data_IF_248713631335
#
_entry.id   IF_248713631335
#
_cell.length_a   1.000
_cell.length_b   1.000
_cell.length_c   1.000
_cell.angle_alpha   90.00
_cell.angle_beta   90.00
_cell.angle_gamma   90.00
#
_symmetry.space_group_name_H-M   'P 1'
#
loop_
_entity.id
_entity.type
_entity.pdbx_description
1 polymer ?
#
# COMPACT_ATOMS: atom_id res chain seq x y z
N UNK A 1 19.29 8.76 -12.73
CA UNK A 1 20.56 8.44 -13.36
C UNK A 1 21.61 8.80 -12.73
N UNK A 2 22.08 7.96 -11.49
CA UNK A 2 22.64 7.85 -10.83
C UNK A 2 23.20 6.48 -9.72
N UNK A 3 24.19 6.34 -8.91
CA UNK A 3 24.30 5.36 -8.15
C UNK A 3 23.84 4.71 -7.25
N UNK A 4 22.51 5.25 -7.07
CA UNK A 4 21.36 4.92 -6.59
C UNK A 4 20.16 4.15 -7.55
N UNK A 5 18.84 3.25 -6.87
CA UNK A 5 18.34 3.32 -7.65
C UNK A 5 17.00 3.19 -6.66
N UNK A 6 15.84 3.49 -6.95
CA UNK A 6 14.75 3.52 -5.67
C UNK A 6 13.24 3.03 -6.87
N UNK A 7 13.01 1.53 -6.36
CA UNK A 7 12.26 0.62 -6.73
C UNK A 7 10.96 1.14 -6.42
N UNK A 8 9.97 0.59 -6.67
CA UNK A 8 8.33 0.62 -6.80
C UNK A 8 8.06 -0.01 -5.54
N UNK A 9 8.54 -0.46 -4.56
CA UNK A 9 8.17 -1.28 -3.35
C UNK A 9 8.96 0.05 -2.38
N UNK A 10 9.61 1.07 -3.07
CA UNK A 10 10.73 1.52 -2.04
C UNK A 10 12.36 0.84 -1.61
N UNK A 11 12.49 -0.17 -2.30
CA UNK A 11 13.59 -0.67 -1.95
C UNK A 11 14.57 -0.05 -2.37
N UNK A 12 15.70 0.67 -1.86
CA UNK A 12 16.88 1.09 -2.44
C UNK A 12 18.11 0.31 -3.00
N UNK A 13 18.40 0.51 -3.88
CA UNK A 13 19.83 -0.53 -4.65
C UNK A 13 20.49 0.28 -5.40
N UNK A 14 21.71 -0.40 -4.83
CA UNK A 14 23.23 0.67 -5.73
C UNK A 14 23.11 -0.43 -6.94
N UNK A 15 23.66 0.68 -7.75
CA UNK A 15 24.07 0.57 -9.26
C UNK A 15 25.22 0.41 -9.45
N UNK A 16 26.13 0.74 -8.86
CA UNK A 16 27.28 0.63 -9.07
C UNK A 16 28.39 0.95 -7.59
N UNK A 17 29.59 0.02 -7.42
CA UNK A 17 30.05 0.51 -6.34
C UNK A 17 31.32 1.47 -5.94
N UNK A 18 31.17 2.24 -4.82
CA UNK A 18 31.79 3.14 -4.66
C UNK A 18 32.47 2.78 -3.45
N UNK A 19 34.00 3.59 -3.38
CA UNK A 19 34.76 3.27 -2.55
C UNK A 19 34.27 4.33 -0.89
N UNK A 20 34.73 3.48 -0.31
CA UNK A 20 34.74 3.66 1.24
C UNK A 20 34.72 5.41 1.72
N UNK A 21 34.05 6.13 2.29
CA UNK A 21 34.05 7.98 2.98
C UNK A 21 32.92 8.19 1.19
N UNK A 22 33.00 7.61 0.62
CA UNK A 22 31.27 8.70 -0.08
C UNK A 22 29.93 8.80 0.43
N UNK A 23 29.75 9.41 0.33
CA UNK A 23 28.22 10.02 0.47
C UNK A 23 27.50 9.98 -0.54
N UNK A 24 26.47 9.53 -1.29
CA UNK A 24 25.31 9.66 -2.32
C UNK A 24 24.31 10.09 -2.01
N UNK A 25 23.96 11.45 -2.13
CA UNK A 25 22.42 11.65 -2.00
C UNK A 25 21.25 12.00 -3.03
N UNK A 26 20.43 11.37 -2.95
CA UNK A 26 19.18 11.42 -3.94
C UNK A 26 17.81 12.13 -3.54
N UNK A 27 16.80 12.96 -4.40
CA UNK A 27 15.82 12.82 -4.21
C UNK A 27 15.01 11.20 -4.85
N UNK A 28 13.41 11.08 -3.90
CA UNK A 28 12.62 10.19 -4.29
C UNK A 28 11.42 10.49 -4.09
N UNK A 29 10.00 10.39 -5.09
CA UNK A 29 9.14 11.16 -4.80
C UNK A 29 8.01 10.08 -5.28
N UNK A 30 6.75 10.07 -3.74
CA UNK A 30 5.77 8.87 -4.23
C UNK A 30 4.97 9.13 -5.23
N UNK A 31 4.51 8.41 -6.22
CA UNK A 31 3.56 8.27 -6.93
C UNK A 31 2.20 7.24 -6.85
N UNK A 32 1.42 8.09 -6.83
CA UNK A 32 0.15 6.99 -6.70
C UNK A 32 -0.39 6.95 -8.02
N UNK A 33 -0.88 5.26 -8.55
CA UNK A 33 -1.42 5.61 -9.73
C UNK A 33 -2.97 5.62 -10.24
N UNK A 34 -3.69 6.72 -8.66
CA UNK A 34 -5.31 6.45 -8.85
C UNK A 34 -5.56 7.10 -10.24
N UNK A 35 -7.02 6.97 -10.70
CA UNK A 35 -7.52 7.07 -11.68
C UNK A 35 -8.14 8.21 -11.97
N UNK A 36 -8.48 8.77 -10.52
CA UNK A 36 -8.87 10.03 -10.22
C UNK A 36 -8.92 11.03 -8.90
N UNK A 37 -8.25 12.23 -9.24
CA UNK A 37 -8.17 12.84 -10.30
C UNK A 37 -7.26 12.87 -11.33
N UNK A 38 -6.17 11.42 -10.69
CA UNK A 38 -5.70 11.07 -11.67
C UNK A 38 -3.95 11.01 -10.88
N UNK A 39 -2.73 10.32 -11.16
CA UNK A 39 -1.49 10.12 -11.05
C UNK A 39 -1.66 11.38 -9.97
N UNK A 40 -1.24 10.87 -8.56
CA UNK A 40 -0.83 12.08 -7.67
C UNK A 40 0.40 11.60 -7.65
N UNK A 41 1.43 12.94 -7.28
CA UNK A 41 2.33 12.73 -6.99
C UNK A 41 2.92 13.93 -5.45
N UNK A 42 3.63 13.21 -4.60
CA UNK A 42 4.22 13.74 -2.99
C UNK A 42 4.70 14.86 -3.57
N UNK A 43 4.15 16.96 -3.19
CA UNK A 43 4.93 17.73 -3.25
C UNK A 43 6.21 17.52 -2.66
N UNK A 44 6.52 17.12 -1.78
CA UNK A 44 7.87 17.29 -0.74
C UNK A 44 8.67 15.66 -1.30
N UNK A 45 10.00 15.66 -1.69
CA UNK A 45 10.57 14.71 -2.08
C UNK A 45 10.55 14.70 -0.61
N UNK A 46 11.43 13.14 -0.35
CA UNK A 46 12.09 12.27 0.29
C UNK A 46 13.57 12.54 0.00
N UNK A 47 14.85 13.15 0.87
CA UNK A 47 16.14 12.61 0.61
C UNK A 47 16.72 11.68 1.28
N UNK A 48 17.16 10.85 0.39
CA UNK A 48 17.73 9.76 0.36
C UNK A 48 19.32 9.91 0.43
N UNK A 49 20.33 9.63 1.77
CA UNK A 49 21.32 9.66 1.87
C UNK A 49 22.15 8.09 2.16
N UNK A 50 22.89 7.76 1.12
CA UNK A 50 23.86 6.45 0.98
C UNK A 50 25.15 6.81 1.78
N UNK A 51 25.71 6.26 2.83
CA UNK A 51 27.45 5.98 3.18
C UNK A 51 27.81 5.04 3.45
N UNK A 52 29.04 5.11 2.05
CA UNK A 52 29.81 3.81 2.03
C UNK A 52 30.68 4.19 3.34
N UNK A 53 30.99 2.72 4.15
CA UNK A 53 31.85 2.71 4.85
C UNK A 53 32.99 1.78 4.45
N UNK A 54 33.93 1.58 5.26
CA UNK A 54 34.97 0.12 4.96
C UNK A 54 34.28 -1.23 5.30
N UNK A 55 34.23 -2.09 4.37
CA UNK A 55 33.90 -3.32 4.85
C UNK A 55 34.81 -3.94 5.76
N UNK A 56 34.38 -4.41 6.93
CA UNK A 56 35.68 -4.82 7.70
C UNK A 56 36.64 -5.78 6.82
N UNK A 57 37.92 -5.73 7.31
CA UNK A 57 38.72 -7.01 6.34
C UNK A 57 38.70 -7.97 7.52
N UNK A 58 38.14 -9.02 6.74
CA UNK A 58 38.30 -10.37 7.74
C UNK A 58 39.95 -10.97 7.59
N UNK A 59 40.26 -10.78 8.95
CA UNK A 59 41.76 -10.77 8.71
C UNK A 59 41.91 -12.14 8.35
N UNK A 60 42.75 -12.24 7.22
CA UNK A 60 43.10 -13.60 6.53
C UNK A 60 43.36 -14.55 7.39
N UNK A 61 43.04 -15.89 7.67
CA UNK A 61 43.36 -16.87 8.57
C UNK A 61 44.68 -17.23 8.71
N UNK A 62 45.68 -16.82 9.37
CA UNK A 62 46.76 -17.10 10.13
C UNK A 62 47.45 -18.33 9.07
N UNK A 63 48.07 -18.12 7.88
CA UNK A 63 48.46 -18.80 7.52
C UNK A 63 49.57 -19.42 8.42
N UNK A 64 48.95 -20.96 8.78
CA UNK A 64 49.82 -21.76 9.48
C UNK A 64 51.28 -21.93 8.85
N UNK A 65 52.14 -21.67 9.51
CA UNK A 65 53.90 -21.64 9.11
C UNK A 65 53.98 -23.26 8.33
N UNK A 66 54.52 -23.00 7.41
CA UNK A 66 54.64 -24.08 6.72
C UNK A 66 55.59 -25.23 6.83
N UNK A 67 54.78 -26.52 7.18
CA UNK A 67 55.04 -27.57 7.12
C UNK A 67 55.79 -28.09 5.49
N UNK A 68 57.26 -28.08 5.43
CA UNK A 68 57.69 -28.64 3.92
C UNK A 68 57.06 -29.93 3.77
N UNK A 69 55.90 -30.25 2.87
CA UNK A 69 55.93 -31.59 2.13
C UNK A 69 55.67 -30.90 0.65
N UNK A 70 56.88 -31.97 -0.37
CA UNK A 70 56.84 -32.30 -1.12
C UNK A 70 55.92 -31.49 -2.44
N UNK A 71 56.81 -31.40 -3.65
CA UNK A 71 56.07 -31.30 -4.87
C UNK A 71 55.39 -31.89 -5.78
N UNK A 72 54.18 -31.49 -6.20
CA UNK A 72 53.74 -32.58 -7.53
C UNK A 72 52.13 -31.96 -8.11
N UNK A 73 51.94 -31.10 -8.88
CA UNK A 73 50.73 -31.53 -9.72
C UNK A 73 49.75 -30.27 -10.33
N UNK A 74 50.45 -29.87 -11.96
CA UNK A 74 49.00 -29.21 -12.80
C UNK A 74 48.28 -28.59 -12.36
N UNK A 75 47.60 -27.51 -13.09
CA UNK A 75 46.34 -26.39 -12.71
C UNK A 75 45.62 -27.06 -13.18
N UNK A 76 44.63 -26.95 -12.70
CA UNK A 76 43.09 -27.13 -12.77
C UNK A 76 42.29 -26.13 -13.33
N UNK A 77 41.55 -25.90 -14.25
CA UNK A 77 40.71 -24.57 -14.65
C UNK A 77 39.51 -25.02 -13.98
N UNK A 78 39.50 -23.97 -13.31
CA UNK A 78 37.81 -24.22 -12.01
C UNK A 78 36.75 -23.06 -12.95
N UNK A 79 35.82 -24.09 -13.55
CA UNK A 79 35.02 -23.36 -14.88
C UNK A 79 33.86 -22.75 -13.47
N UNK A 80 33.23 -21.83 -13.35
CA UNK A 80 32.91 -20.90 -12.30
C UNK A 80 31.39 -21.14 -12.80
N UNK A 81 30.71 -22.27 -12.36
CA UNK A 81 29.21 -22.53 -12.20
C UNK A 81 28.68 -21.53 -11.46
N UNK A 82 27.63 -21.17 -12.27
CA UNK A 82 26.72 -20.05 -11.80
C UNK A 82 26.25 -20.14 -10.24
N UNK A 83 26.74 -19.37 -8.78
CA UNK A 83 25.89 -19.86 -7.96
C UNK A 83 24.56 -20.01 -7.74
N UNK A 84 23.77 -20.72 -8.56
CA UNK A 84 22.39 -21.22 -8.06
C UNK A 84 22.24 -20.89 -6.92
N UNK A 85 21.19 -19.32 -6.33
CA UNK A 85 21.34 -18.80 -5.22
C UNK A 85 20.41 -20.31 -4.64
N UNK A 86 20.85 -21.42 -3.62
CA UNK A 86 20.73 -22.17 -2.90
C UNK A 86 20.05 -21.44 -1.62
N UNK A 87 19.15 -20.47 -1.58
CA UNK A 87 18.68 -19.93 -0.12
C UNK A 87 17.71 -21.04 0.57
N UNK A 88 18.36 -22.26 1.00
CA UNK A 88 17.69 -23.34 1.62
C UNK A 88 17.69 -23.14 2.99
N UNK A 89 16.21 -22.91 3.62
CA UNK A 89 15.60 -23.61 4.70
C UNK A 89 14.61 -22.03 5.18
N UNK A 90 14.24 -20.90 5.08
CA UNK A 90 13.51 -20.01 5.10
C UNK A 90 11.93 -20.35 4.07
N UNK A 91 12.14 -20.16 2.65
CA UNK A 91 11.19 -20.47 1.72
C UNK A 91 10.16 -22.03 1.91
N UNK A 92 10.69 -22.71 2.44
CA UNK A 92 9.74 -24.06 2.70
C UNK A 92 8.24 -23.61 3.90
N UNK A 93 9.62 -23.11 4.80
CA UNK A 93 8.81 -22.73 6.00
C UNK A 93 7.42 -21.74 5.77
N UNK A 94 7.36 -20.53 4.60
CA UNK A 94 6.73 -19.50 4.15
C UNK A 94 5.82 -20.22 3.25
N UNK A 95 6.00 -20.97 1.93
CA UNK A 95 5.40 -21.93 1.54
C UNK A 95 4.00 -22.38 2.55
N UNK A 96 4.64 -23.43 3.38
CA UNK A 96 3.80 -24.31 4.31
C UNK A 96 2.81 -23.48 4.80
N UNK A 97 3.29 -22.15 5.84
CA UNK A 97 2.55 -20.89 6.48
C UNK A 97 1.51 -20.87 5.48
N UNK A 98 2.01 -20.45 4.26
CA UNK A 98 0.68 -19.90 3.42
C UNK A 98 -0.41 -21.09 2.51
N UNK A 99 0.33 -22.17 2.81
CA UNK A 99 -0.48 -23.14 1.95
C UNK A 99 -1.61 -23.60 3.43
N UNK A 100 -0.99 -23.73 4.43
CA UNK A 100 -2.44 -23.88 5.72
C UNK A 100 -3.25 -22.71 5.82
N UNK A 101 -2.53 -21.42 5.33
CA UNK A 101 -3.76 -20.23 5.60
C UNK A 101 -4.62 -20.13 4.70
N UNK A 102 -4.17 -20.94 3.21
CA UNK A 102 -4.91 -20.52 2.10
C UNK A 102 -5.99 -21.88 2.41
N UNK A 103 -5.62 -23.29 2.54
CA UNK A 103 -6.77 -24.14 3.27
C UNK A 103 -7.80 -23.68 4.31
N UNK A 104 -7.24 -22.84 5.04
CA UNK A 104 -8.56 -22.37 6.27
C UNK A 104 -9.23 -21.08 5.88
N UNK A 105 -8.49 -20.14 4.70
CA UNK A 105 -9.81 -19.52 4.30
C UNK A 105 -10.48 -20.03 3.07
N UNK A 106 -9.93 -21.25 2.40
CA UNK A 106 -11.03 -21.60 1.53
C UNK A 106 -11.99 -22.66 2.55
N UNK A 107 -11.80 -22.86 3.72
CA UNK A 107 -12.79 -23.95 4.55
C UNK A 107 -13.23 -22.91 4.98
N UNK A 108 -12.85 -21.80 5.44
CA UNK A 108 -14.08 -21.04 5.96
C UNK A 108 -15.04 -20.19 4.53
N UNK A 109 -14.65 -20.23 3.42
CA UNK A 109 -15.13 -19.65 2.33
C UNK A 109 -16.33 -20.61 1.93
N UNK A 110 -16.22 -22.32 1.86
CA UNK A 110 -17.38 -23.43 1.79
C UNK A 110 -17.88 -23.08 2.73
N UNK A 111 -17.87 -23.27 4.22
CA UNK A 111 -18.33 -23.41 5.42
C UNK A 111 -19.80 -22.02 5.51
N UNK A 112 -19.21 -20.64 4.93
CA UNK A 112 -19.97 -19.65 4.65
C UNK A 112 -20.91 -19.64 3.61
N UNK A 113 -20.31 -20.27 2.64
CA UNK A 113 -21.64 -20.40 1.46
C UNK A 113 -22.30 -21.85 1.93
N UNK A 114 -21.70 -22.62 2.18
CA UNK A 114 -23.10 -24.06 2.71
C UNK A 114 -23.94 -23.33 3.67
N UNK A 115 -23.75 -22.37 4.31
CA UNK A 115 -24.69 -22.04 5.65
C UNK A 115 -25.18 -20.82 5.28
N UNK A 116 -24.83 -19.79 4.45
CA UNK A 116 -25.70 -18.89 3.82
C UNK A 116 -26.45 -19.12 2.53
N UNK A 117 -25.58 -20.01 1.87
CA UNK A 117 -26.48 -20.51 0.41
C UNK A 117 -28.00 -20.77 1.04
N UNK A 118 -28.22 -21.58 1.82
CA UNK A 118 -29.33 -22.34 2.34
C UNK A 118 -30.72 -20.41 2.52
N UNK A 119 -29.92 -19.84 3.13
CA UNK A 119 -30.76 -18.55 3.37
C UNK A 119 -30.66 -17.79 1.82
N UNK A 120 -29.92 -17.45 1.21
CA UNK A 120 -29.57 -16.79 -0.20
C UNK A 120 -30.78 -17.55 -0.83
N UNK A 121 -30.71 -18.87 -1.26
CA UNK A 121 -31.51 -19.62 -2.33
C UNK A 121 -33.30 -19.91 -1.82
N UNK A 122 -33.29 -19.38 -0.49
CA UNK A 122 -34.80 -19.54 0.05
C UNK A 122 -35.28 -17.71 -0.39
N UNK A 123 -34.57 -16.82 0.12
CA UNK A 123 -34.77 -15.12 -0.07
C UNK A 123 -35.00 -14.92 -1.79
N UNK A 124 -33.82 -15.27 -2.15
CA UNK A 124 -34.17 -15.08 -3.93
C UNK A 124 -34.97 -15.73 -4.72
N UNK A 125 -35.61 -17.12 -3.91
CA UNK A 125 -36.99 -17.87 -4.45
C UNK A 125 -37.65 -16.71 -4.11
N UNK A 126 -38.23 -16.03 -3.16
CA UNK A 126 -38.89 -15.43 -2.54
C UNK A 126 -39.53 -14.04 -3.49
N UNK A 127 -38.25 -13.38 -3.89
CA UNK A 127 -38.30 -12.34 -4.60
C UNK A 127 -38.59 -12.82 -5.95
N UNK A 128 -38.06 -13.36 -7.15
CA UNK A 128 -38.51 -13.98 -8.28
C UNK A 128 -40.25 -13.85 -8.15
N UNK A 129 -40.89 -14.57 -7.22
CA UNK A 129 -42.43 -14.81 -7.28
C UNK A 129 -42.80 -13.06 -6.59
N UNK A 130 -42.51 -12.29 -6.26
CA UNK A 130 -43.25 -11.05 -6.24
C UNK A 130 -43.13 -10.40 -7.33
N UNK A 131 -41.85 -10.42 -8.04
CA UNK A 131 -41.54 -9.89 -9.62
C UNK A 131 -42.81 -9.91 -10.01
N UNK A 132 -42.68 -11.30 -10.46
CA UNK A 132 -44.28 -11.55 -11.37
C UNK A 132 -45.70 -11.43 -11.14
N UNK A 133 -45.92 -10.80 -9.69
CA UNK A 133 -47.10 -10.15 -9.06
C UNK A 133 -47.51 -8.68 -9.54
N UNK A 134 -46.59 -8.33 -9.48
CA UNK A 134 -46.42 -6.60 -9.63
C UNK A 134 -46.34 -6.12 -11.26
N UNK A 135 -46.27 -7.04 -11.98
CA UNK A 135 -46.21 -6.55 -13.75
C UNK A 135 -47.91 -6.71 -13.81
N UNK A 136 -49.32 -7.37 -12.88
CA UNK A 136 -50.15 -7.18 -13.27
C UNK A 136 -51.08 -6.12 -12.59
N UNK A 137 -50.71 -5.08 -12.21
CA UNK A 137 -51.55 -4.01 -11.84
C UNK A 137 -51.57 -3.37 -13.51
N UNK A 138 -53.11 -2.75 -13.29
CA UNK A 138 -53.52 -1.68 -14.18
C UNK A 138 -52.92 -0.77 -13.80
N UNK A 139 -52.51 -0.18 -15.17
CA UNK A 139 -51.81 0.91 -15.36
C UNK A 139 -53.01 2.58 -14.97
N UNK A 140 -52.59 2.96 -13.61
CA UNK A 140 -53.33 4.26 -13.09
C UNK A 140 -53.42 4.95 -14.42
N UNK A 141 -54.76 5.07 -15.15
CA UNK A 141 -54.52 6.31 -16.24
C UNK A 141 -54.24 7.42 -15.88
N UNK A 142 -53.34 8.05 -15.69
CA UNK A 142 -52.47 9.59 -15.15
C UNK A 142 -53.23 10.60 -16.37
N UNK A 143 -54.11 11.19 -16.21
CA UNK A 143 -55.05 12.07 -16.22
C UNK A 143 -54.64 13.10 -15.29
N UNK A 144 -53.71 14.20 -15.17
CA UNK A 144 -53.54 15.13 -14.86
C UNK A 144 -51.86 15.66 -15.13
N UNK A 145 -51.55 16.14 -16.28
CA UNK A 145 -51.00 16.99 -16.51
C UNK A 145 -50.61 18.44 -16.32
N UNK A 146 -50.66 19.04 -15.06
CA UNK A 146 -50.27 20.29 -14.79
C UNK A 146 -49.05 20.74 -15.89
N UNK A 147 -49.17 21.94 -16.13
CA UNK A 147 -48.58 22.55 -16.97
C UNK A 147 -47.09 23.18 -16.42
N UNK A 148 -45.97 22.81 -16.65
CA UNK A 148 -45.16 23.29 -15.85
C UNK A 148 -44.04 24.19 -16.41
N UNK A 149 -44.18 25.28 -15.96
CA UNK A 149 -43.57 26.98 -16.60
C UNK A 149 -42.58 26.49 -17.43
N UNK A 150 -42.22 26.94 -18.71
CA UNK A 150 -40.82 26.91 -19.46
C UNK A 150 -39.78 27.24 -18.98
N UNK A 151 -38.68 26.54 -18.79
CA UNK A 151 -37.53 26.46 -17.85
C UNK A 151 -36.65 27.89 -18.40
N UNK A 152 -35.97 28.81 -17.69
CA UNK A 152 -35.44 29.80 -17.92
C UNK A 152 -34.29 29.42 -18.35
N UNK A 153 -34.07 30.24 -19.39
CA UNK A 153 -33.02 30.81 -20.07
C UNK A 153 -31.40 30.22 -19.25
N UNK A 154 -30.36 29.75 -20.44
CA UNK A 154 -29.33 29.22 -19.58
C UNK A 154 -28.29 30.76 -19.59
N UNK A 155 -28.07 31.45 -18.23
CA UNK A 155 -26.89 32.18 -18.44
C UNK A 155 -25.55 31.42 -18.69
N UNK A 156 -24.61 32.10 -19.12
CA UNK A 156 -23.63 31.34 -19.08
C UNK A 156 -22.69 31.60 -17.96
N UNK A 157 -22.12 31.17 -17.10
CA UNK A 157 -21.23 31.28 -16.00
C UNK A 157 -21.34 30.53 -14.61
N UNK A 158 -22.06 29.45 -14.81
CA UNK A 158 -21.92 28.55 -12.82
C UNK A 158 -21.88 27.21 -13.46
N UNK A 159 -20.45 26.76 -13.32
CA UNK A 159 -20.45 25.66 -12.83
C UNK A 159 -20.91 24.88 -11.96
N UNK A 160 -21.74 25.23 -11.10
CA UNK A 160 -22.55 24.39 -9.97
C UNK A 160 -24.35 24.17 -10.24
N UNK A 161 -24.42 23.93 -11.87
CA UNK A 161 -25.84 23.77 -12.65
C UNK A 161 -26.01 22.17 -12.46
N UNK A 162 -24.43 21.50 -12.84
CA UNK A 162 -24.21 20.38 -13.48
C UNK A 162 -24.79 19.33 -12.19
N UNK A 163 -23.91 19.40 -10.96
CA UNK A 163 -24.30 19.18 -9.83
C UNK A 163 -25.59 18.34 -9.48
N UNK A 164 -26.63 19.84 -9.64
CA UNK A 164 -27.85 19.78 -9.16
C UNK A 164 -29.40 19.48 -10.20
N UNK A 165 -28.63 19.00 -11.37
CA UNK A 165 -29.48 18.35 -12.25
C UNK A 165 -29.57 16.81 -11.90
N UNK A 166 -28.52 16.21 -11.39
CA UNK A 166 -28.93 14.84 -11.44
C UNK A 166 -29.23 14.29 -10.11
N UNK A 167 -29.45 15.08 -8.93
CA UNK A 167 -29.96 14.82 -7.77
C UNK A 167 -31.17 15.53 -7.62
N UNK A 168 -32.08 15.20 -8.33
CA UNK A 168 -33.92 16.41 -8.01
C UNK A 168 -33.93 15.57 -6.39
N UNK A 169 -34.04 16.20 -5.48
CA UNK A 169 -34.51 16.24 -4.00
C UNK A 169 -33.90 14.64 -3.27
N UNK A 170 -33.52 13.84 -3.63
CA UNK A 170 -33.27 12.23 -3.22
C UNK A 170 -32.64 12.85 -1.40
N UNK A 171 -31.91 14.21 -1.61
CA UNK A 171 -31.22 14.41 0.02
C UNK A 171 -31.80 15.37 1.06
N UNK A 172 -32.93 15.67 0.86
CA UNK A 172 -33.59 17.10 1.69
C UNK A 172 -34.76 16.55 2.71
N UNK A 173 -34.78 15.13 2.35
CA UNK A 173 -36.23 14.40 3.57
C UNK A 173 -35.82 14.98 5.19
N UNK A 174 -34.80 14.92 5.45
CA UNK A 174 -33.95 15.46 6.71
C UNK A 174 -32.88 16.86 6.57
N UNK A 175 -33.91 18.00 6.78
CA UNK A 175 -32.51 18.93 7.18
C UNK A 175 -32.15 18.49 7.81
N UNK A 176 -30.44 18.18 7.83
CA UNK A 176 -29.33 17.69 9.07
C UNK A 176 -29.99 19.08 10.31
N UNK A 177 -30.68 18.83 11.38
CA UNK A 177 -30.72 19.77 12.47
C UNK A 177 -29.51 20.55 12.78
N UNK A 178 -29.65 21.91 12.13
CA UNK A 178 -28.38 23.13 11.81
C UNK A 178 -28.19 23.32 13.58
N UNK A 179 -29.54 23.00 14.29
CA UNK A 179 -29.39 23.53 15.84
C UNK A 179 -28.48 22.22 16.85
N UNK A 180 -28.46 21.27 16.11
CA UNK A 180 -27.45 20.23 16.54
C UNK A 180 -25.93 20.13 16.12
N UNK A 181 -25.70 20.70 15.64
CA UNK A 181 -23.71 21.23 15.48
C UNK A 181 -23.62 21.23 16.93
N UNK A 182 -22.41 21.00 17.09
CA UNK A 182 -21.51 21.23 18.16
C UNK A 182 -21.34 22.77 18.36
N UNK A 183 -21.40 23.20 19.51
CA UNK A 183 -21.19 25.06 19.50
C UNK A 183 -19.54 24.78 19.04
N UNK A 184 -18.77 25.74 18.73
CA UNK A 184 -17.64 26.62 19.02
C UNK A 184 -16.57 26.01 20.12
N UNK A 185 -17.25 26.19 21.23
CA UNK A 185 -16.92 25.83 22.75
C UNK A 185 -16.61 24.43 22.74
N UNK A 186 -17.60 23.62 22.50
CA UNK A 186 -18.03 22.47 22.82
C UNK A 186 -16.58 21.34 21.98
N UNK A 187 -16.03 21.98 21.27
CA UNK A 187 -14.60 21.65 20.30
C UNK A 187 -13.71 21.10 20.87
N UNK A 188 -13.62 22.33 21.55
CA UNK A 188 -12.45 22.42 22.20
C UNK A 188 -12.38 21.52 23.33
N UNK A 189 -13.09 20.99 24.58
CA UNK A 189 -13.24 19.83 24.57
C UNK A 189 -12.70 18.37 24.28
N UNK A 190 -12.88 18.56 22.95
CA UNK A 190 -12.16 17.32 22.54
C UNK A 190 -11.03 16.98 21.86
N UNK A 191 -10.31 18.02 22.64
CA UNK A 191 -9.13 18.28 21.84
C UNK A 191 -8.64 18.26 23.18
N UNK A 192 -8.51 16.83 23.58
CA UNK A 192 -7.30 16.65 24.99
C UNK A 192 -6.43 15.16 24.16
N UNK A 193 -5.54 16.39 24.43
CA UNK A 193 -4.12 14.97 24.19
C UNK A 193 -3.92 14.64 22.65
N UNK A 194 -3.47 15.87 21.98
CA UNK A 194 -2.50 16.01 20.95
C UNK A 194 -1.53 16.67 21.67
N UNK A 195 -0.56 15.99 22.67
CA UNK A 195 0.59 16.39 22.75
C UNK A 195 1.34 16.37 22.44
N UNK A 196 1.63 17.54 21.37
CA UNK A 196 2.72 18.05 20.47
C UNK A 196 3.91 17.53 21.36
N UNK A 197 5.34 16.39 20.81
CA UNK A 197 6.37 16.47 21.52
C UNK A 197 7.17 18.02 21.21
N UNK A 198 7.14 18.00 22.40
CA UNK A 198 8.36 19.61 22.30
C UNK A 198 9.57 18.78 21.89
N UNK A 199 9.68 19.16 21.07
CA UNK A 199 11.11 18.68 20.77
C UNK A 199 12.20 19.57 21.10
N UNK A 200 12.27 19.38 22.71
CA UNK A 200 13.81 19.66 23.37
C UNK A 200 14.57 19.06 22.12
N UNK A 201 15.63 19.75 21.47
CA UNK A 201 16.82 19.57 21.59
C UNK A 201 18.27 19.84 22.37
N UNK A 202 17.89 18.30 22.59
CA UNK A 202 18.97 17.97 24.00
C UNK A 202 19.49 16.84 23.03
N UNK A 203 20.89 17.13 22.47
CA UNK A 203 21.66 15.74 21.78
C UNK A 203 21.85 14.97 22.72
N UNK A 204 20.93 13.73 22.99
CA UNK A 204 21.26 12.28 23.66
C UNK A 204 21.76 11.82 22.37
N UNK A 205 22.59 10.90 21.87
CA UNK A 205 23.40 10.03 21.51
C UNK A 205 22.24 8.97 21.80
N UNK A 206 20.87 8.70 21.73
CA UNK A 206 20.05 7.72 21.34
C UNK A 206 20.35 6.51 20.85
N UNK A 207 21.32 5.41 20.90
CA UNK A 207 21.04 3.98 20.35
C UNK A 207 19.80 4.01 19.89
N UNK A 208 19.68 4.38 18.73
CA UNK A 208 18.85 3.79 17.03
C UNK A 208 19.43 2.12 17.24
N UNK A 209 18.93 1.50 17.39
CA UNK A 209 18.78 0.49 16.80
C UNK A 209 18.34 -0.47 15.51
N UNK A 210 18.94 0.82 14.42
CA UNK A 210 19.01 0.38 13.47
C UNK A 210 18.77 -1.24 13.42
N UNK A 211 17.95 -1.67 13.32
CA UNK A 211 17.92 -2.83 12.63
C UNK A 211 18.96 -2.88 10.96
N UNK A 212 20.16 -3.47 11.59
CA UNK A 212 21.22 -3.79 10.60
C UNK A 212 20.60 -5.03 10.02
N UNK A 213 19.66 -4.76 9.24
CA UNK A 213 19.82 -6.07 7.85
C UNK A 213 21.31 -6.66 7.81
N UNK A 214 21.47 -7.21 7.98
CA UNK A 214 22.93 -7.90 8.04
C UNK A 214 22.96 -8.31 6.92
N UNK A 215 23.27 -7.66 5.84
CA UNK A 215 23.43 -7.80 4.57
C UNK A 215 25.00 -7.87 4.05
N UNK A 216 24.79 -9.60 4.11
CA UNK A 216 25.95 -10.29 3.27
C UNK A 216 26.33 -9.48 2.60
N UNK A 217 27.81 -8.34 2.89
CA UNK A 217 28.45 -7.85 0.99
C UNK A 217 29.06 -9.46 0.27
N UNK A 218 28.14 -9.74 -0.56
CA UNK A 218 28.23 -10.35 -1.40
C UNK A 218 29.30 -9.44 -2.48
N UNK A 219 30.60 -9.49 -2.53
CA UNK A 219 31.43 -8.97 -3.52
C UNK A 219 31.36 -9.91 -4.57
N UNK A 220 30.35 -9.00 -5.84
CA UNK A 220 30.51 -9.63 -6.94
C UNK A 220 31.88 -9.72 -7.78
#
# INVERSE_FOLDING_TARGET
GGSISVGADGAVALTSSRSAGTVVSGSAYAWDKGQTPGALRSDNPARISVRFTTCPSTSAPATAAPTTSAPTAAPTTTTTTATSYSSGSSSVAWILLSSVLGVCFLGLLAFMLWRYWYMCAHTCHRQARYKHRSRRMPNPTSDEREATPPPPTPQPGFLFGFWKERFPNDDIQGQPDRTKLPSPADMEQHQTNTIDPVVTEQAQAGDLTLHTLKKKCTIL
#
